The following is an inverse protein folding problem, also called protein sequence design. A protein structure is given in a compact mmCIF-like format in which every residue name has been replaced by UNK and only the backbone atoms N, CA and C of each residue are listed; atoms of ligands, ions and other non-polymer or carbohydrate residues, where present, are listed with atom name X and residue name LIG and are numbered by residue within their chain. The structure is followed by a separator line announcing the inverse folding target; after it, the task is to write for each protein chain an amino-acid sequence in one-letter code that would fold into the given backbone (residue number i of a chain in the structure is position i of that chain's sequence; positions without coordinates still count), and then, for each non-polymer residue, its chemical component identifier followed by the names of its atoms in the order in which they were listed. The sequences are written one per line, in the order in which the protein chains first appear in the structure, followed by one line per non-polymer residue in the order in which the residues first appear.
data_IF_105169291864
#
_entry.id   IF_105169291864
#
_cell.length_a   1.000
_cell.length_b   1.000
_cell.length_c   1.000
_cell.angle_alpha   90.00
_cell.angle_beta   90.00
_cell.angle_gamma   90.00
#
_symmetry.space_group_name_H-M   'P 1'
#
loop_
_entity.id
_entity.type
_entity.pdbx_description
1 polymer ?
#
# COMPACT_ATOMS: atom_id res chain seq x y z
N UNK A 1 10.15 -12.80 -33.75
CA UNK A 1 10.48 -11.96 -32.79
C UNK A 1 11.70 -11.78 -31.89
N UNK A 2 12.04 -10.52 -31.47
CA UNK A 2 13.38 -10.72 -30.79
C UNK A 2 12.89 -10.67 -29.38
N UNK A 3 13.38 -11.95 -28.76
CA UNK A 3 13.27 -11.95 -27.07
C UNK A 3 14.15 -11.15 -26.78
N UNK A 4 14.39 -9.38 -25.92
CA UNK A 4 14.98 -9.78 -25.31
C UNK A 4 14.55 -9.63 -23.58
N UNK A 5 16.08 -10.15 -23.11
CA UNK A 5 15.68 -10.40 -21.59
C UNK A 5 16.74 -9.05 -20.70
N UNK A 6 15.71 -8.81 -19.95
CA UNK A 6 16.12 -7.49 -18.78
C UNK A 6 16.23 -8.30 -17.39
N UNK A 7 17.00 -7.59 -17.12
CA UNK A 7 17.40 -7.88 -15.48
C UNK A 7 17.81 -6.51 -15.03
N UNK A 8 17.17 -5.86 -13.57
CA UNK A 8 17.28 -4.40 -13.45
C UNK A 8 17.39 -3.48 -14.13
N UNK A 9 16.57 -3.52 -14.88
CA UNK A 9 16.72 -2.12 -16.31
C UNK A 9 17.69 -2.80 -17.83
N UNK A 10 19.22 -3.45 -17.37
CA UNK A 10 19.87 -3.81 -18.97
C UNK A 10 19.33 -4.61 -18.79
N UNK A 11 19.70 -4.66 -20.69
CA UNK A 11 19.38 -5.81 -21.58
C UNK A 11 20.45 -6.85 -22.04
N UNK A 12 20.03 -7.67 -21.54
CA UNK A 12 20.84 -8.69 -21.74
C UNK A 12 20.89 -9.67 -23.06
N UNK A 13 21.92 -9.90 -23.51
CA UNK A 13 22.04 -10.68 -24.74
C UNK A 13 21.70 -12.58 -24.47
N UNK A 14 21.19 -12.83 -25.07
CA UNK A 14 20.86 -14.37 -25.28
C UNK A 14 22.05 -15.04 -24.13
N UNK A 15 22.81 -15.03 -24.61
CA UNK A 15 23.87 -15.66 -24.38
C UNK A 15 24.43 -15.62 -22.53
N UNK A 16 23.94 -14.22 -22.31
CA UNK A 16 24.63 -13.84 -21.17
C UNK A 16 23.59 -14.21 -19.75
N UNK A 17 21.95 -14.35 -20.47
CA UNK A 17 20.95 -14.59 -19.50
C UNK A 17 20.83 -16.22 -19.56
N UNK A 18 21.51 -16.85 -20.32
CA UNK A 18 21.99 -18.30 -19.99
C UNK A 18 22.69 -18.14 -19.11
N UNK A 19 23.95 -17.61 -19.01
CA UNK A 19 25.38 -17.34 -18.05
C UNK A 19 24.67 -17.10 -16.48
N UNK A 20 23.90 -16.07 -16.69
CA UNK A 20 23.37 -15.46 -15.33
C UNK A 20 22.12 -16.54 -14.59
N UNK A 21 21.90 -17.60 -15.73
CA UNK A 21 20.81 -18.63 -15.20
C UNK A 21 21.26 -19.73 -14.68
N UNK A 22 22.42 -19.70 -15.16
CA UNK A 22 23.08 -21.36 -14.17
C UNK A 22 24.18 -20.16 -13.22
N UNK A 23 24.74 -19.43 -13.16
CA UNK A 23 25.21 -19.06 -12.04
C UNK A 23 24.34 -18.64 -11.03
N UNK A 24 22.31 -18.68 -10.96
CA UNK A 24 21.49 -18.43 -10.37
C UNK A 24 20.95 -19.84 -9.70
N UNK A 25 21.16 -20.85 -9.85
CA UNK A 25 21.25 -22.24 -9.87
C UNK A 25 19.34 -22.70 -10.27
N UNK A 26 19.48 -21.37 -11.52
CA UNK A 26 17.71 -21.63 -11.81
C UNK A 26 17.49 -23.24 -12.04
N UNK A 27 15.87 -23.92 -11.35
CA UNK A 27 15.64 -24.95 -12.15
C UNK A 27 15.71 -25.39 -13.72
N UNK A 28 16.24 -25.88 -14.31
CA UNK A 28 15.68 -26.05 -16.08
C UNK A 28 14.95 -27.46 -15.85
N UNK A 29 14.10 -27.36 -16.84
CA UNK A 29 13.52 -26.15 -18.36
C UNK A 29 12.82 -24.79 -17.21
N UNK A 30 13.38 -23.65 -18.05
CA UNK A 30 12.91 -22.42 -17.51
C UNK A 30 11.17 -22.57 -18.28
N UNK A 31 10.41 -22.47 -17.81
CA UNK A 31 8.98 -22.47 -18.18
C UNK A 31 8.28 -20.68 -18.01
N UNK A 32 8.42 -20.68 -19.28
CA UNK A 32 8.01 -18.75 -19.43
C UNK A 32 6.33 -18.88 -19.52
N UNK A 33 5.89 -18.53 -18.24
CA UNK A 33 4.54 -18.26 -18.11
C UNK A 33 3.90 -17.19 -19.24
N UNK A 34 3.41 -17.04 -20.05
CA UNK A 34 2.95 -16.46 -21.60
C UNK A 34 1.58 -15.49 -20.51
N UNK A 35 0.84 -16.30 -19.92
CA UNK A 35 -0.27 -15.48 -19.65
C UNK A 35 -0.19 -14.18 -18.66
N UNK A 36 0.92 -14.19 -17.96
CA UNK A 36 1.16 -12.59 -17.73
C UNK A 36 2.08 -11.58 -18.45
N UNK A 37 2.44 -11.85 -19.95
CA UNK A 37 2.48 -10.80 -20.88
C UNK A 37 1.43 -11.14 -22.02
N UNK A 38 0.70 -11.33 -22.25
CA UNK A 38 -0.62 -12.10 -23.29
C UNK A 38 -1.83 -12.10 -22.07
N UNK A 39 -2.96 -10.63 -22.19
CA UNK A 39 -3.74 -11.16 -22.23
C UNK A 39 -4.91 -12.16 -22.66
N UNK A 40 -4.77 -13.16 -22.34
CA UNK A 40 -5.82 -14.55 -22.43
C UNK A 40 -7.29 -14.41 -23.07
N UNK A 41 -8.07 -13.08 -22.53
CA UNK A 41 -8.71 -13.09 -22.53
C UNK A 41 -9.06 -11.77 -24.17
N UNK A 42 -8.31 -11.57 -24.30
CA UNK A 42 -7.97 -10.74 -25.36
C UNK A 42 -7.61 -11.50 -26.76
N UNK A 43 -7.03 -12.75 -26.71
CA UNK A 43 -6.96 -13.39 -27.73
C UNK A 43 -8.52 -14.46 -28.09
N UNK A 44 -8.87 -13.76 -29.15
CA UNK A 44 -9.79 -14.77 -30.20
C UNK A 44 -9.06 -15.80 -30.73
N UNK A 45 -9.93 -16.63 -30.54
CA UNK A 45 -9.73 -18.66 -31.66
C UNK A 45 -9.99 -18.01 -32.78
N UNK A 46 -10.85 -17.19 -33.15
CA UNK A 46 -11.06 -17.20 -34.72
C UNK A 46 -10.58 -16.21 -35.70
N UNK A 47 -9.89 -15.38 -35.03
CA UNK A 47 -8.52 -14.71 -35.40
C UNK A 47 -7.32 -15.12 -35.32
N UNK A 48 -6.93 -16.60 -34.84
CA UNK A 48 -5.78 -17.14 -34.46
C UNK A 48 -5.74 -18.21 -35.57
N UNK A 49 -7.11 -18.76 -35.98
CA UNK A 49 -7.21 -19.57 -37.23
C UNK A 49 -7.52 -18.95 -38.56
N UNK A 50 -8.03 -17.94 -38.50
CA UNK A 50 -7.97 -17.00 -39.72
C UNK A 50 -6.50 -16.60 -40.40
N UNK A 51 -5.61 -16.48 -39.43
CA UNK A 51 -4.33 -16.00 -39.91
C UNK A 51 -3.82 -17.27 -39.91
N UNK A 52 -4.29 -18.38 -39.53
CA UNK A 52 -3.07 -20.23 -39.83
C UNK A 52 -3.31 -20.43 -41.05
N UNK A 53 -4.88 -20.29 -41.77
CA UNK A 53 -5.43 -20.27 -43.24
C UNK A 53 -4.81 -19.05 -44.09
N UNK A 54 -4.51 -18.21 -43.32
CA UNK A 54 -3.91 -16.99 -44.25
C UNK A 54 -2.12 -17.13 -44.63
N UNK A 55 -1.59 -17.80 -43.84
CA UNK A 55 -0.15 -18.53 -43.52
C UNK A 55 0.34 -19.66 -43.66
N UNK A 56 -0.97 -20.63 -44.22
CA UNK A 56 -0.91 -22.02 -44.19
C UNK A 56 -0.13 -22.64 -43.13
N UNK A 57 0.00 -21.99 -41.94
CA UNK A 57 0.65 -22.82 -40.90
C UNK A 57 -0.02 -23.94 -40.25
N UNK A 58 -0.28 -24.73 -40.09
CA UNK A 58 -0.49 -26.00 -39.53
C UNK A 58 -0.46 -25.73 -37.80
N UNK A 59 0.78 -24.99 -37.73
CA UNK A 59 1.54 -25.49 -35.82
C UNK A 59 -0.07 -24.01 -35.22
N UNK A 60 -0.40 -22.89 -36.04
CA UNK A 60 -0.78 -21.98 -35.26
C UNK A 60 -2.63 -22.60 -35.24
N UNK A 61 -3.14 -22.80 -36.63
CA UNK A 61 -4.32 -24.15 -36.21
C UNK A 61 -4.34 -24.96 -35.24
N UNK A 62 -3.57 -25.53 -35.07
CA UNK A 62 -3.80 -26.59 -33.36
C UNK A 62 -3.40 -25.68 -32.34
N UNK A 63 -3.19 -24.65 -32.47
CA UNK A 63 -2.81 -23.98 -31.07
C UNK A 63 -4.06 -22.82 -30.85
N UNK A 64 -4.79 -22.63 -32.19
CA UNK A 64 -6.42 -22.02 -32.54
C UNK A 64 -7.36 -22.90 -31.90
N UNK A 65 -7.57 -24.58 -32.14
CA UNK A 65 -7.82 -25.29 -31.75
C UNK A 65 -7.90 -25.79 -30.21
N UNK A 66 -6.86 -25.49 -29.46
CA UNK A 66 -6.50 -26.01 -28.44
C UNK A 66 -6.88 -24.80 -27.31
N UNK A 67 -6.77 -23.77 -27.64
CA UNK A 67 -7.46 -22.38 -27.04
C UNK A 67 -8.75 -22.42 -27.10
N UNK A 68 -9.44 -22.98 -27.84
CA UNK A 68 -10.86 -22.96 -28.49
C UNK A 68 -11.84 -24.53 -27.69
N UNK A 69 -10.95 -25.37 -27.42
CA UNK A 69 -11.25 -26.73 -26.91
C UNK A 69 -11.25 -26.63 -25.24
N UNK A 70 -10.51 -26.07 -25.03
CA UNK A 70 -9.76 -25.66 -23.35
C UNK A 70 -11.29 -25.16 -22.57
N UNK A 71 -11.73 -26.19 -21.89
CA UNK A 71 -12.72 -25.74 -20.90
C UNK A 71 -12.35 -25.02 -19.86
N UNK A 72 -13.11 -23.46 -19.60
CA UNK A 72 -12.59 -22.95 -18.48
C UNK A 72 -13.20 -23.96 -17.13
N UNK A 73 -12.03 -24.25 -16.71
CA UNK A 73 -11.38 -25.25 -15.79
C UNK A 73 -10.77 -23.72 -15.47
N UNK A 74 -11.38 -22.81 -14.72
CA UNK A 74 -10.79 -21.59 -13.59
C UNK A 74 -10.30 -22.45 -12.63
N UNK A 75 -9.02 -22.59 -12.61
CA UNK A 75 -8.26 -23.19 -11.33
C UNK A 75 -8.70 -22.43 -10.25
N UNK A 76 -9.91 -22.41 -9.08
CA UNK A 76 -9.82 -21.57 -7.71
C UNK A 76 -7.81 -21.60 -7.05
N UNK A 77 -7.24 -21.32 -8.14
CA UNK A 77 -6.11 -20.43 -7.39
C UNK A 77 -6.52 -19.21 -6.61
N UNK A 78 -6.68 -19.51 -5.12
CA UNK A 78 -6.89 -18.21 -4.53
C UNK A 78 -5.11 -17.66 -4.65
N UNK A 79 -4.66 -16.77 -5.94
CA UNK A 79 -3.90 -15.58 -6.02
C UNK A 79 -4.16 -14.99 -5.26
N UNK A 80 -3.09 -15.50 -4.14
CA UNK A 80 -2.47 -14.25 -3.05
C UNK A 80 -2.27 -12.81 -3.88
N UNK A 81 -3.48 -12.31 -4.51
CA UNK A 81 -2.92 -11.23 -5.56
C UNK A 81 -2.24 -10.15 -4.54
N UNK A 82 -0.77 -9.84 -4.30
CA UNK A 82 -0.07 -9.00 -4.19
C UNK A 82 -0.62 -7.91 -4.48
N UNK A 83 -1.82 -7.15 -4.05
CA UNK A 83 -2.16 -5.57 -3.97
C UNK A 83 -1.44 -5.12 -4.07
N UNK A 84 -0.53 -5.65 -5.14
CA UNK A 84 0.42 -3.91 -5.14
C UNK A 84 -0.77 -2.58 -5.62
N UNK A 85 -1.01 -1.71 -4.85
CA UNK A 85 -2.10 -0.71 -5.14
C UNK A 85 -2.00 -0.52 -6.49
N UNK A 86 -2.94 -0.92 -7.33
CA UNK A 86 -2.91 0.11 -8.46
C UNK A 86 -3.00 1.22 -8.25
N UNK A 87 -2.28 2.75 -8.42
CA UNK A 87 -2.43 3.63 -8.51
C UNK A 87 -3.22 4.35 -9.69
N UNK A 88 -4.14 3.74 -9.84
CA UNK A 88 -4.92 3.94 -10.74
C UNK A 88 -5.71 4.84 -10.24
N UNK A 89 -5.52 6.49 -10.28
CA UNK A 89 -6.02 7.74 -9.88
C UNK A 89 -7.25 7.60 -10.16
N UNK A 90 -8.31 7.38 -9.83
CA UNK A 90 -9.41 7.87 -10.10
C UNK A 90 -9.61 9.34 -10.03
N UNK A 91 -8.94 10.38 -10.87
CA UNK A 91 -9.27 11.35 -10.61
C UNK A 91 -11.08 12.20 -11.27
N UNK A 92 -11.60 11.93 -10.05
CA UNK A 92 -12.87 12.57 -9.71
C UNK A 92 -12.34 13.93 -8.88
N UNK A 93 -11.66 15.18 -10.08
CA UNK A 93 -11.08 16.05 -9.41
C UNK A 93 -12.28 16.93 -8.35
N UNK A 94 -12.79 16.59 -7.22
CA UNK A 94 -13.69 17.40 -6.68
C UNK A 94 -13.04 18.78 -5.94
N UNK A 95 -14.19 19.74 -6.15
CA UNK A 95 -13.43 20.77 -5.40
C UNK A 95 -12.85 20.36 -3.76
N UNK A 96 -11.88 21.53 -3.58
CA UNK A 96 -11.82 20.98 -2.08
C UNK A 96 -12.74 21.40 -0.91
N UNK A 97 -13.33 22.18 -0.94
CA UNK A 97 -14.42 22.13 -0.22
C UNK A 97 -15.60 21.90 0.00
N UNK A 98 -15.82 20.63 -1.05
CA UNK A 98 -16.57 19.07 -1.32
C UNK A 98 -15.80 18.60 -0.61
N UNK A 99 -14.77 18.44 -0.40
CA UNK A 99 -13.97 17.60 0.24
C UNK A 99 -14.03 17.33 2.01
N UNK A 100 -13.49 19.00 2.34
CA UNK A 100 -13.94 19.12 3.66
C UNK A 100 -15.87 18.90 4.31
N UNK A 101 -16.55 19.68 3.38
CA UNK A 101 -18.14 18.81 3.62
C UNK A 101 -17.84 17.37 4.06
N UNK A 102 -17.50 16.89 2.78
CA UNK A 102 -17.64 15.34 2.65
C UNK A 102 -16.80 14.72 4.19
N UNK A 103 -16.06 14.89 4.14
CA UNK A 103 -15.05 14.60 5.72
C UNK A 103 -15.70 15.03 6.73
N UNK A 104 -16.70 16.24 6.71
CA UNK A 104 -17.10 16.53 7.97
C UNK A 104 -18.71 15.62 8.28
N UNK A 105 -19.40 15.61 6.68
CA UNK A 105 -20.50 14.73 7.06
C UNK A 105 -20.40 13.68 7.61
N UNK A 106 -19.54 13.08 7.70
CA UNK A 106 -19.15 11.26 8.46
C UNK A 106 -18.23 11.53 9.82
N UNK A 107 -19.20 10.92 10.60
CA UNK A 107 -18.07 11.07 11.69
C UNK A 107 -17.23 9.47 11.90
N UNK A 108 -16.92 9.58 10.99
CA UNK A 108 -16.01 7.82 10.59
C UNK A 108 -14.59 7.46 11.18
N UNK A 109 -14.02 6.66 11.26
CA UNK A 109 -12.48 6.61 11.28
C UNK A 109 -11.57 6.86 9.96
N UNK A 110 -12.44 6.67 8.50
CA UNK A 110 -11.64 6.95 7.59
C UNK A 110 -11.62 8.76 7.06
N UNK A 111 -12.73 9.31 8.04
CA UNK A 111 -13.16 10.88 8.36
C UNK A 111 -11.60 11.58 9.26
N UNK A 112 -11.49 10.98 10.40
CA UNK A 112 -10.08 10.85 11.48
C UNK A 112 -9.16 10.74 10.84
N UNK A 113 -9.17 9.63 10.59
CA UNK A 113 -7.62 9.73 10.01
C UNK A 113 -7.52 10.16 8.51
N UNK A 114 -8.59 10.87 7.59
CA UNK A 114 -7.98 11.79 6.54
C UNK A 114 -7.57 13.14 7.46
N UNK A 115 -8.24 13.73 8.42
CA UNK A 115 -8.35 15.11 8.51
C UNK A 115 -7.11 14.81 9.77
N UNK A 116 -6.53 13.62 10.10
CA UNK A 116 -4.92 13.56 11.18
C UNK A 116 -3.78 13.79 9.79
N UNK A 117 -4.07 13.43 8.57
CA UNK A 117 -3.04 13.15 7.55
C UNK A 117 -3.32 14.99 7.16
N UNK A 118 -4.18 15.20 6.99
CA UNK A 118 -4.19 16.53 6.23
C UNK A 118 -3.56 17.54 7.44
N UNK A 119 -3.91 17.40 8.74
CA UNK A 119 -3.32 18.36 9.78
C UNK A 119 -2.02 18.19 9.92
N UNK A 120 -1.66 16.70 10.23
CA UNK A 120 0.08 16.40 10.38
C UNK A 120 1.02 16.00 9.43
N UNK A 121 0.63 16.54 8.29
CA UNK A 121 1.45 16.39 6.73
C UNK A 121 2.17 17.85 6.78
N UNK A 122 3.20 17.78 6.21
CA UNK A 122 3.45 19.33 5.17
C UNK A 122 3.71 19.03 3.46
N UNK A 123 4.08 19.92 3.26
CA UNK A 123 4.59 19.66 1.52
C UNK A 123 5.73 19.14 1.49
N UNK A 124 6.72 19.19 2.37
CA UNK A 124 7.89 19.70 2.53
C UNK A 124 8.50 18.34 2.56
N UNK A 125 7.77 17.64 3.84
CA UNK A 125 8.77 16.80 4.13
C UNK A 125 7.78 15.07 3.84
N UNK A 126 8.00 13.82 3.93
CA UNK A 126 8.00 12.61 3.76
C UNK A 126 7.38 11.87 5.63
N UNK A 127 6.55 11.61 5.84
CA UNK A 127 6.24 10.94 6.99
C UNK A 127 5.80 10.03 6.89
N UNK A 128 5.74 8.87 7.83
CA UNK A 128 4.92 7.58 8.10
C UNK A 128 3.74 7.30 8.87
N UNK A 129 2.99 6.33 8.71
CA UNK A 129 2.13 6.72 9.96
C UNK A 129 2.20 6.22 11.38
N UNK A 130 3.32 6.06 11.18
CA UNK A 130 3.86 5.30 12.82
C UNK A 130 4.11 7.26 13.46
N UNK A 131 4.96 7.96 12.19
CA UNK A 131 5.84 9.48 13.30
C UNK A 131 4.23 10.02 13.10
N UNK A 132 3.52 10.11 12.53
CA UNK A 132 2.08 10.55 12.60
C UNK A 132 1.18 10.56 14.23
N UNK A 133 1.18 8.92 14.38
CA UNK A 133 0.57 8.72 14.70
C UNK A 133 1.09 8.43 16.34
N UNK A 134 2.48 8.88 16.49
CA UNK A 134 3.10 9.44 17.86
C UNK A 134 2.68 10.89 18.24
N UNK A 135 3.25 11.39 17.15
CA UNK A 135 2.74 12.67 17.02
C UNK A 135 1.42 13.05 17.79
N UNK A 136 0.50 12.56 17.17
CA UNK A 136 -1.34 12.89 17.33
C UNK A 136 -1.45 12.59 18.88
N UNK A 137 -0.96 11.16 19.39
CA UNK A 137 -0.90 11.13 20.75
C UNK A 137 -0.29 11.58 22.14
N UNK A 138 0.76 12.26 21.57
CA UNK A 138 1.62 13.19 22.01
C UNK A 138 0.75 14.06 22.53
N UNK A 139 0.35 14.78 21.18
CA UNK A 139 -0.29 16.17 21.42
C UNK A 139 -1.83 15.97 22.33
N UNK A 140 -2.55 14.80 22.17
CA UNK A 140 -3.64 14.44 22.62
C UNK A 140 -3.40 14.28 24.27
N UNK A 141 -2.27 14.06 24.85
CA UNK A 141 -1.61 14.41 26.19
C UNK A 141 -1.45 15.13 26.67
N UNK A 142 -0.58 16.45 26.19
CA UNK A 142 0.35 17.13 26.42
C UNK A 142 -0.79 18.66 26.24
N UNK A 143 -1.28 18.90 25.09
CA UNK A 143 -2.32 19.84 24.03
C UNK A 143 -3.66 19.71 24.55
N UNK A 144 -4.08 18.51 23.95
CA UNK A 144 -5.73 18.57 24.11
C UNK A 144 -6.43 17.94 25.13
N UNK A 145 -5.50 17.75 26.20
CA UNK A 145 -5.80 16.89 27.50
C UNK A 145 -6.74 15.95 27.21
N UNK A 146 -7.19 14.84 26.28
CA UNK A 146 -7.89 13.95 26.40
C UNK A 146 -7.87 12.32 27.40
N UNK A 147 -8.84 12.48 27.82
CA UNK A 147 -8.99 11.12 28.82
C UNK A 147 -8.13 9.97 28.80
N UNK A 148 -7.23 9.61 29.72
CA UNK A 148 -6.52 8.72 28.86
C UNK A 148 -7.21 7.02 29.12
N UNK A 149 -8.87 7.36 28.89
CA UNK A 149 -9.43 6.22 28.78
C UNK A 149 -10.02 6.15 27.48
N UNK A 150 -9.72 7.20 26.50
CA UNK A 150 -9.86 7.27 25.31
C UNK A 150 -9.33 6.03 24.32
N UNK A 151 -10.07 5.90 23.35
CA UNK A 151 -9.62 4.87 22.23
C UNK A 151 -8.19 5.11 21.76
N UNK A 152 -7.49 6.43 21.76
CA UNK A 152 -6.63 7.31 21.12
C UNK A 152 -5.36 6.47 21.86
N UNK A 153 -4.79 6.26 22.83
CA UNK A 153 -4.12 5.86 24.03
C UNK A 153 -3.86 4.49 23.72
N UNK A 154 -4.83 3.47 22.83
CA UNK A 154 -5.10 1.76 22.44
C UNK A 154 -3.40 1.90 21.63
N UNK A 155 -3.10 0.89 22.20
CA UNK A 155 -1.59 0.56 20.72
C UNK A 155 -0.50 1.19 21.73
N UNK A 156 -0.57 1.79 22.49
CA UNK A 156 0.74 2.63 22.89
C UNK A 156 0.96 2.64 24.10
N UNK A 157 2.46 2.48 24.41
CA UNK A 157 2.93 2.72 25.99
C UNK A 157 3.31 3.74 26.59
N UNK A 158 3.58 4.30 27.65
CA UNK A 158 4.45 5.22 28.13
C UNK A 158 5.80 4.47 28.49
N UNK A 159 6.56 5.77 27.86
CA UNK A 159 7.97 5.05 28.03
C UNK A 159 8.50 5.66 29.73
N UNK A 160 9.49 5.61 29.77
CA UNK A 160 10.04 5.89 31.41
C UNK A 160 10.10 7.46 31.39
N UNK A 161 9.83 8.56 30.02
CA UNK A 161 10.43 10.18 29.58
C UNK A 161 8.70 10.13 29.67
N UNK A 162 7.66 9.58 30.07
CA UNK A 162 5.96 10.05 30.44
C UNK A 162 5.88 10.27 28.63
N UNK A 163 6.70 10.07 27.78
CA UNK A 163 6.01 9.66 26.26
C UNK A 163 5.97 8.78 25.77
N UNK A 164 4.43 8.76 25.18
CA UNK A 164 3.80 7.10 24.07
C UNK A 164 4.81 7.11 23.29
N UNK A 165 5.23 5.88 23.29
CA UNK A 165 5.54 4.85 21.81
C UNK A 165 4.65 3.74 21.57
N UNK A 166 4.87 3.31 20.26
CA UNK A 166 3.72 2.58 19.64
C UNK A 166 4.43 1.03 20.34
N UNK A 167 3.10 0.34 20.97
CA UNK A 167 3.03 -1.43 21.50
C UNK A 167 3.78 -2.24 20.30
N UNK A 168 5.04 -2.84 20.65
CA UNK A 168 5.27 -3.89 18.95
C UNK A 168 4.48 -4.71 19.79
N UNK A 169 3.96 -6.25 18.82
CA UNK A 169 3.93 -7.42 19.00
C UNK A 169 4.76 -7.97 19.42
N UNK A 170 4.53 -8.82 20.95
CA UNK A 170 5.86 -9.77 21.58
C UNK A 170 5.11 -10.58 22.37
N UNK A 171 6.08 -11.50 22.69
CA UNK A 171 4.82 -12.79 23.55
C UNK A 171 4.86 -12.06 25.15
N UNK A 172 3.62 -11.73 24.94
CA UNK A 172 2.64 -11.26 26.00
C UNK A 172 1.88 -10.07 26.23
N UNK A 173 2.15 -9.78 24.90
CA UNK A 173 1.27 -8.40 24.68
C UNK A 173 -0.01 -9.27 23.67
N UNK A 174 -1.24 -8.93 24.06
CA UNK A 174 -2.48 -9.30 23.29
C UNK A 174 -2.43 -8.49 22.61
N UNK A 175 -2.63 -9.21 20.53
CA UNK A 175 -2.38 -8.85 19.87
C UNK A 175 -3.53 -7.01 19.56
N UNK A 176 -4.62 -7.18 20.57
CA UNK A 176 -5.87 -5.89 20.53
C UNK A 176 -4.82 -5.05 20.95
N UNK A 177 -3.52 -4.89 21.71
CA UNK A 177 -3.05 -4.02 22.72
C UNK A 177 -2.16 -3.85 21.63
N UNK A 178 -1.70 -3.86 20.36
CA UNK A 178 -0.69 -3.74 19.85
C UNK A 178 -1.25 -2.70 18.75
N UNK A 179 -0.13 -1.36 18.59
CA UNK A 179 -0.19 -0.79 17.61
C UNK A 179 -0.82 -0.76 16.12
N UNK A 180 -0.20 -1.88 15.53
CA UNK A 180 -0.55 -2.40 13.76
C UNK A 180 -2.31 -2.73 13.72
N UNK A 181 -2.95 -2.45 15.18
CA UNK A 181 -4.58 -3.05 15.21
C UNK A 181 -5.33 -2.07 15.90
N UNK A 182 -4.57 -0.84 16.28
CA UNK A 182 -5.29 0.17 17.25
C UNK A 182 -5.90 0.69 16.54
N UNK A 183 -7.19 1.72 17.11
CA UNK A 183 -8.02 2.80 16.50
C UNK A 183 -7.20 3.82 15.65
N UNK A 184 -6.40 4.78 16.63
CA UNK A 184 -5.47 5.61 15.26
C UNK A 184 -5.07 4.92 14.26
N UNK A 185 -4.33 4.00 14.17
CA UNK A 185 -3.32 2.97 12.70
C UNK A 185 -4.65 2.77 12.03
N UNK A 186 -5.40 2.13 12.51
CA UNK A 186 -6.74 1.13 11.62
C UNK A 186 -7.20 2.97 11.06
N UNK A 187 -7.74 4.32 11.77
CA UNK A 187 -8.47 5.77 11.12
C UNK A 187 -6.97 5.62 10.23
N UNK A 188 -6.16 6.36 10.45
CA UNK A 188 -4.98 6.71 9.64
C UNK A 188 -4.42 5.59 8.10
N UNK A 189 -4.63 4.57 8.27
CA UNK A 189 -4.53 3.33 6.77
C UNK A 189 -6.27 3.80 6.19
N UNK A 190 -7.47 3.99 6.70
CA UNK A 190 -8.63 4.25 6.24
C UNK A 190 -8.45 5.26 5.47
N UNK A 191 -8.03 6.48 6.25
CA UNK A 191 -7.92 7.85 5.88
C UNK A 191 -7.32 8.26 4.38
N UNK A 192 -5.73 7.30 4.87
CA UNK A 192 -4.67 7.22 3.70
C UNK A 192 -4.97 7.07 2.45
N UNK A 193 -6.20 5.80 2.29
CA UNK A 193 -6.58 5.66 1.17
C UNK A 193 -7.89 6.01 0.60
N UNK A 194 -8.42 7.22 1.43
CA UNK A 194 -8.98 8.25 1.11
C UNK A 194 -8.87 9.12 0.04
N UNK A 195 -7.46 9.72 1.13
CA UNK A 195 -6.85 10.92 0.82
C UNK A 195 -5.68 10.94 -0.36
N UNK A 196 -5.78 9.68 -0.96
CA UNK A 196 -4.84 8.88 -1.94
C UNK A 196 -5.83 9.03 -3.18
N UNK A 197 -7.27 8.21 -3.52
CA UNK A 197 -7.78 8.44 -3.54
C UNK A 197 -8.49 10.08 -4.26
N UNK A 198 -8.41 10.97 -3.55
CA UNK A 198 -8.50 12.23 -3.81
C UNK A 198 -7.33 13.10 -4.16
N UNK A 199 -6.15 12.44 -4.33
CA UNK A 199 -5.02 12.79 -4.76
C UNK A 199 -4.39 14.07 -3.97
N UNK A 200 -4.78 14.21 -2.23
CA UNK A 200 -4.77 14.91 -1.55
C UNK A 200 -2.93 14.49 -0.99
N UNK A 201 -2.17 13.45 -0.93
CA UNK A 201 -1.33 12.97 -0.68
C UNK A 201 -0.45 12.74 -1.80
N UNK A 202 0.93 12.66 -1.63
CA UNK A 202 2.20 11.56 -2.63
C UNK A 202 2.59 10.64 -1.81
N UNK A 203 2.82 9.51 -1.98
CA UNK A 203 3.10 8.48 -1.54
C UNK A 203 4.22 8.38 -1.96
N UNK A 204 5.11 7.82 -1.19
CA UNK A 204 6.75 7.42 -1.31
C UNK A 204 7.21 6.22 -0.84
N UNK A 205 7.54 4.71 -1.66
CA UNK A 205 7.99 4.50 -1.14
C UNK A 205 9.25 3.91 -0.51
N UNK A 206 9.67 3.27 0.69
CA UNK A 206 10.49 3.13 1.14
C UNK A 206 11.31 2.02 2.35
N UNK A 207 12.47 2.00 1.93
CA UNK A 207 13.18 0.32 2.73
C UNK A 207 13.57 0.93 3.78
N UNK A 208 13.55 -0.14 5.01
CA UNK A 208 14.36 -0.06 6.57
C UNK A 208 15.02 -1.51 6.42
N UNK A 209 16.27 -0.88 6.35
CA UNK A 209 17.35 -2.44 6.69
C UNK A 209 17.41 -2.31 8.01
N UNK A 210 17.25 -3.71 9.03
CA UNK A 210 17.52 -3.95 10.15
C UNK A 210 17.24 -4.05 10.92
N UNK A 211 17.04 -4.57 12.44
CA UNK A 211 16.27 -4.48 13.44
C UNK A 211 16.72 -3.69 14.16
N UNK A 212 15.69 -2.66 15.58
CA UNK A 212 15.97 -2.09 16.59
C UNK A 212 16.42 -2.65 17.68
N UNK A 213 16.40 -3.83 17.68
CA UNK A 213 16.45 -5.19 18.84
C UNK A 213 18.22 -4.74 19.24
N UNK A 214 18.99 -4.64 20.27
CA UNK A 214 20.16 -5.18 20.38
C UNK A 214 20.67 -6.40 19.97
N UNK A 215 19.73 -7.25 20.40
CA UNK A 215 19.84 -8.54 20.76
C UNK A 215 19.07 -9.16 18.61
N UNK A 216 19.33 -8.55 18.01
CA UNK A 216 18.71 -8.95 16.89
C UNK A 216 20.21 -10.28 16.07
N UNK A 217 19.48 -11.37 15.94
CA UNK A 217 20.41 -12.40 14.54
C UNK A 217 21.07 -11.45 13.57
N UNK A 218 21.77 -11.96 13.40
CA UNK A 218 22.48 -11.27 12.38
C UNK A 218 21.61 -11.30 10.55
N UNK A 219 21.01 -12.11 10.66
CA UNK A 219 19.18 -12.34 9.72
C UNK A 219 18.53 -11.17 9.93
N UNK A 220 17.98 -10.85 11.18
CA UNK A 220 17.33 -9.69 11.59
C UNK A 220 17.79 -8.81 10.82
N UNK A 221 19.35 -8.18 10.99
CA UNK A 221 19.91 -7.38 10.06
C UNK A 221 19.80 -7.10 8.70
N UNK A 222 19.66 -8.28 8.72
CA UNK A 222 19.91 -8.40 6.91
C UNK A 222 18.62 -7.71 6.72
N UNK A 223 17.29 -8.15 7.66
CA UNK A 223 15.53 -8.02 6.53
C UNK A 223 15.84 -6.98 6.35
N UNK A 224 15.13 -6.29 5.30
CA UNK A 224 14.44 -5.71 4.44
C UNK A 224 13.23 -5.18 4.24
N UNK A 225 12.91 -4.03 5.35
CA UNK A 225 11.19 -3.75 5.64
C UNK A 225 10.84 -2.55 4.61
N UNK A 226 9.89 -2.71 3.51
CA UNK A 226 9.45 -2.13 2.89
C UNK A 226 8.03 -1.11 3.49
N UNK A 227 8.39 -0.18 3.41
CA UNK A 227 7.08 0.78 4.23
C UNK A 227 6.88 2.04 3.53
N UNK A 228 5.56 2.90 3.42
CA UNK A 228 5.42 3.94 2.73
C UNK A 228 5.11 5.34 3.20
N UNK A 229 5.65 6.48 3.22
CA UNK A 229 5.81 7.36 3.75
C UNK A 229 4.75 8.30 2.57
N UNK A 230 4.57 9.81 3.25
CA UNK A 230 3.30 10.46 2.47
C UNK A 230 4.27 11.85 2.94
N UNK A 231 3.29 12.79 2.24
CA UNK A 231 3.25 14.04 1.77
C UNK A 231 2.13 14.75 1.66
N UNK A 232 1.64 16.29 1.90
CA UNK A 232 0.53 16.40 1.19
C UNK A 232 1.02 17.11 -0.59
N UNK A 233 -0.22 17.17 -1.19
CA UNK A 233 0.17 17.77 -1.99
C UNK A 233 -0.58 19.42 -2.27
N UNK A 234 -0.51 19.79 -3.32
CA UNK A 234 -0.79 21.14 -3.19
C UNK A 234 -2.57 21.44 -2.93
N UNK A 235 -3.56 20.68 -3.76
CA UNK A 235 -4.35 20.20 -3.16
C UNK A 235 -4.56 19.61 -2.05
N UNK A 236 -3.72 18.96 -1.33
CA UNK A 236 -4.09 18.84 0.13
C UNK A 236 -3.93 19.53 0.85
N UNK A 237 -2.77 20.49 0.48
CA UNK A 237 -2.40 21.63 1.03
C UNK A 237 -3.82 22.76 1.40
N UNK A 238 -4.47 23.26 0.13
CA UNK A 238 -5.31 23.96 0.09
C UNK A 238 -6.08 23.80 0.67
N UNK A 239 -6.43 22.12 0.87
CA UNK A 239 -7.96 21.63 1.44
C UNK A 239 -7.86 21.59 3.10
N UNK A 240 -6.28 21.75 3.62
CA UNK A 240 -6.30 21.71 5.05
C UNK A 240 -6.17 23.50 5.17
N UNK A 241 -5.88 24.34 4.25
CA UNK A 241 -5.89 25.70 4.67
C UNK A 241 -7.19 26.09 4.55
N UNK A 242 -7.84 25.66 3.83
CA UNK A 242 -9.79 25.99 4.12
C UNK A 242 -10.21 25.19 5.16
N UNK A 243 -9.62 24.56 5.86
CA UNK A 243 -10.37 23.88 6.86
C UNK A 243 -9.83 23.96 7.97
N UNK A 244 -10.18 25.21 8.55
CA UNK A 244 -10.03 26.15 9.57
C UNK A 244 -9.70 25.45 11.10
N UNK A 245 -10.58 24.78 11.38
CA UNK A 245 -10.89 23.84 12.94
C UNK A 245 -11.07 22.23 12.59
N UNK A 246 -9.69 21.87 11.92
CA UNK A 246 -9.66 20.42 11.78
C UNK A 246 -9.09 20.08 13.05
N UNK A 247 -8.54 20.52 13.81
CA UNK A 247 -7.79 20.43 15.23
C UNK A 247 -9.35 19.69 15.98
N UNK A 248 -10.04 21.07 16.29
CA UNK A 248 -11.45 20.64 16.98
C UNK A 248 -12.03 19.62 16.50
N UNK A 249 -11.87 19.52 15.16
CA UNK A 249 -13.14 18.22 14.82
C UNK A 249 -12.10 16.92 15.33
N UNK A 250 -10.74 17.16 14.80
CA UNK A 250 -10.22 15.30 15.77
C UNK A 250 -10.38 15.50 17.27
N UNK A 251 -10.16 16.16 18.00
CA UNK A 251 -10.39 16.42 19.23
C UNK A 251 -11.73 15.85 20.18
N UNK A 252 -12.75 16.22 19.01
CA UNK A 252 -14.05 16.07 19.49
C UNK A 252 -14.12 14.41 19.30
N UNK A 253 -13.60 14.01 17.76
CA UNK A 253 -14.13 13.01 17.41
C UNK A 253 -13.22 11.68 18.65
N UNK A 254 -12.24 11.89 19.55
CA UNK A 254 -11.20 11.46 20.27
C UNK A 254 -12.21 11.37 21.51
N UNK A 255 -12.70 12.65 21.95
CA UNK A 255 -13.04 12.76 23.10
C UNK A 255 -14.33 11.92 23.39
N UNK A 256 -14.76 11.62 22.41
CA UNK A 256 -16.44 10.87 22.53
C UNK A 256 -16.46 9.48 22.27
N UNK A 257 -14.76 8.79 22.27
CA UNK A 257 -14.41 7.41 21.69
C UNK A 257 -13.71 6.97 22.86
N UNK A 258 -14.05 6.12 23.98
CA UNK A 258 -13.11 5.24 24.89
C UNK A 258 -13.33 3.72 24.43
N UNK A 259 -11.92 3.64 24.75
CA UNK A 259 -11.08 2.23 24.60
C UNK A 259 -11.46 1.02 24.96
#
# INVERSE_FOLDING_TARGET
MDIKFKYQGCTLENPEAAALMKAAKAKQPFEIDLETLIDVKIMDSDKLFSLSVEQKSSALASLAFKLATSEKATPKYSALVKNKPSTKKLETSKDPLDIVEEINKSVSYRSAGAALLLHLCTTTDYRAIRDIAVEFVNKCSSEYRIKSTSAVYRGFKKNASKVFEPTELSPGTPRRDSFYVCPLYISLRSGLLYCDSNGLLSLRQQYSCGSRREDASSKAEAMKRMFYTFKLTDKGNQVKEMWGDIETYLVNFYKSRQA
#
